data_IF_196636393763
#
_entry.id   IF_196636393763
#
_cell.length_a   1.000
_cell.length_b   1.000
_cell.length_c   1.000
_cell.angle_alpha   90.00
_cell.angle_beta   90.00
_cell.angle_gamma   90.00
#
_symmetry.space_group_name_H-M   'P 1'
#
loop_
_entity.id
_entity.type
_entity.pdbx_description
1 polymer ?
#
# COMPACT_ATOMS: atom_id res chain seq x y z
N UNK A 1 -42.90 -22.52 4.60
CA UNK A 1 -41.72 -22.75 4.05
C UNK A 1 -40.68 -21.88 4.90
N UNK A 2 -39.59 -22.20 5.34
CA UNK A 2 -38.94 -21.62 5.81
C UNK A 2 -37.42 -21.49 4.69
N UNK A 3 -36.41 -20.78 4.86
CA UNK A 3 -35.26 -21.10 3.89
C UNK A 3 -34.62 -21.52 5.25
N UNK A 4 -33.76 -22.54 5.00
CA UNK A 4 -32.89 -22.94 5.46
C UNK A 4 -31.65 -22.18 5.43
N UNK A 5 -30.88 -22.36 7.15
CA UNK A 5 -30.20 -21.86 7.89
C UNK A 5 -28.43 -21.77 7.04
N UNK A 6 -27.86 -20.23 7.44
CA UNK A 6 -26.83 -20.41 6.66
C UNK A 6 -25.21 -20.79 7.98
N UNK A 7 -24.71 -22.25 7.11
CA UNK A 7 -23.88 -22.83 8.12
C UNK A 7 -22.21 -22.01 7.46
N UNK A 8 -22.00 -21.45 8.97
CA UNK A 8 -20.65 -20.80 8.92
C UNK A 8 -19.95 -21.74 9.27
N UNK A 9 -18.88 -22.03 8.05
CA UNK A 9 -17.95 -23.03 7.64
C UNK A 9 -17.04 -22.17 7.85
N UNK A 10 -16.17 -22.55 8.69
CA UNK A 10 -14.25 -21.71 9.18
C UNK A 10 -13.77 -22.66 7.73
N UNK A 11 -13.14 -20.66 7.43
CA UNK A 11 -12.36 -20.80 6.25
C UNK A 11 -11.58 -20.27 6.56
N UNK A 12 -10.01 -21.15 6.95
CA UNK A 12 -8.73 -20.92 6.85
C UNK A 12 -8.40 -20.28 5.62
N UNK A 13 -8.68 -19.34 5.01
CA UNK A 13 -7.93 -18.86 4.22
C UNK A 13 -6.61 -18.53 4.18
N UNK A 14 -5.68 -19.35 3.20
CA UNK A 14 -3.96 -18.64 3.90
C UNK A 14 -4.05 -17.49 3.21
N UNK A 15 -3.40 -16.58 4.43
CA UNK A 15 -2.84 -14.99 4.15
C UNK A 15 -2.94 -14.59 2.97
N UNK A 16 -2.47 -15.48 1.70
CA UNK A 16 -2.32 -15.02 0.72
C UNK A 16 -3.38 -14.58 -0.77
N UNK A 17 -4.57 -15.18 -0.55
CA UNK A 17 -5.40 -14.62 -1.27
C UNK A 17 -6.41 -13.57 -1.10
N UNK A 18 -6.09 -12.96 -0.06
CA UNK A 18 -7.49 -12.09 0.64
C UNK A 18 -6.40 -10.41 0.50
N UNK A 19 -5.23 -10.37 -0.27
CA UNK A 19 -3.97 -9.69 -0.46
C UNK A 19 -4.83 -8.79 -2.11
N UNK A 20 -5.14 -9.53 -3.43
CA UNK A 20 -5.38 -9.28 -4.47
C UNK A 20 -6.87 -8.96 -5.07
N UNK A 21 -7.69 -8.63 -3.94
CA UNK A 21 -9.02 -8.19 -4.03
C UNK A 21 -8.27 -5.93 -3.94
N UNK A 22 -8.92 -5.40 -5.24
CA UNK A 22 -8.95 -4.27 -4.76
C UNK A 22 -9.63 -3.25 -3.45
N UNK A 23 -11.15 -4.29 -3.02
CA UNK A 23 -11.41 -3.74 -1.92
C UNK A 23 -10.74 -3.94 -1.13
N UNK A 24 -9.93 -4.78 -0.29
CA UNK A 24 -8.49 -5.11 0.57
C UNK A 24 -7.29 -4.50 0.41
N UNK A 25 -7.13 -4.21 -0.51
CA UNK A 25 -5.60 -2.69 -0.96
C UNK A 25 -6.47 -0.98 -0.54
N UNK A 26 -8.25 -1.06 -0.97
CA UNK A 26 -8.88 0.50 -0.55
C UNK A 26 -8.91 0.27 0.75
N UNK A 27 -9.71 -0.67 1.77
CA UNK A 27 -9.21 -0.79 3.16
C UNK A 27 -7.94 -0.42 3.93
N UNK A 28 -6.83 -1.38 3.35
CA UNK A 28 -5.87 -0.83 3.85
C UNK A 28 -5.21 0.57 3.70
N UNK A 29 -5.27 0.94 2.35
CA UNK A 29 -4.96 1.98 2.42
C UNK A 29 -6.24 3.56 2.54
N UNK A 30 -7.03 3.34 3.11
CA UNK A 30 -8.32 4.06 3.77
C UNK A 30 -8.01 4.39 5.53
N UNK A 31 -7.08 3.23 6.04
CA UNK A 31 -7.13 3.05 7.35
C UNK A 31 -5.77 4.12 7.64
N UNK A 32 -5.06 4.82 6.85
CA UNK A 32 -3.69 5.55 7.29
C UNK A 32 -4.36 6.96 7.75
N UNK A 33 -4.00 8.04 8.02
CA UNK A 33 -3.56 9.06 8.55
C UNK A 33 -4.25 10.19 7.25
N UNK A 34 -3.41 10.04 5.86
CA UNK A 34 -3.97 10.96 4.71
C UNK A 34 -5.59 10.57 4.31
N UNK A 35 -5.81 11.78 3.23
CA UNK A 35 -7.10 11.60 3.03
C UNK A 35 -7.37 10.36 1.75
N UNK A 36 -8.13 9.60 2.17
CA UNK A 36 -7.99 8.18 1.01
C UNK A 36 -8.05 8.45 -0.41
N UNK A 37 -9.26 9.11 -0.71
CA UNK A 37 -9.20 9.14 -2.09
C UNK A 37 -7.99 10.00 -2.85
N UNK A 38 -7.19 10.38 -2.19
CA UNK A 38 -6.09 11.13 -2.34
C UNK A 38 -4.97 9.85 -2.80
N UNK A 39 -4.90 9.69 -1.73
CA UNK A 39 -3.55 8.11 -2.11
C UNK A 39 -4.21 7.13 -2.57
N UNK A 40 -5.10 6.52 -2.83
CA UNK A 40 -5.22 5.84 -4.33
C UNK A 40 -5.64 6.44 -5.55
N UNK A 41 -5.42 8.13 -5.68
CA UNK A 41 -4.86 8.62 -7.07
C UNK A 41 -3.42 8.52 -7.10
N UNK A 42 -2.81 8.34 -5.74
CA UNK A 42 -1.57 8.57 -6.15
C UNK A 42 -0.99 7.31 -6.81
N UNK A 43 -1.20 6.22 -5.77
CA UNK A 43 -1.21 4.59 -5.71
C UNK A 43 -1.22 4.01 -7.59
N UNK A 44 -2.66 4.57 -7.96
CA UNK A 44 -3.11 4.13 -9.17
C UNK A 44 -1.77 4.78 -10.01
N UNK A 45 -1.17 6.09 -9.87
CA UNK A 45 -0.70 6.50 -10.70
C UNK A 45 1.04 5.92 -10.69
N UNK A 46 1.26 5.94 -9.28
CA UNK A 46 2.43 5.47 -8.86
C UNK A 46 2.81 4.17 -9.22
N UNK A 47 2.00 2.96 -9.37
CA UNK A 47 2.12 1.82 -9.43
C UNK A 47 1.30 0.95 -10.03
N UNK A 48 -0.05 1.73 -10.32
CA UNK A 48 -1.41 0.76 -10.71
C UNK A 48 -1.77 -0.11 -9.89
N UNK A 49 -1.55 0.04 -8.39
CA UNK A 49 -1.86 -0.92 -7.07
C UNK A 49 -0.70 -2.32 -7.40
N UNK A 50 0.24 -2.20 -7.76
CA UNK A 50 0.79 -3.19 -7.58
C UNK A 50 1.92 -3.29 -6.68
N UNK A 51 2.02 -3.79 -5.45
CA UNK A 51 2.88 -4.00 -4.56
C UNK A 51 4.42 -4.16 -5.27
N UNK A 52 4.35 -5.06 -6.31
CA UNK A 52 5.66 -5.62 -6.99
C UNK A 52 6.27 -4.55 -7.61
N UNK A 53 5.99 -3.27 -7.81
CA UNK A 53 6.03 -2.28 -8.54
C UNK A 53 7.41 -1.30 -8.00
N UNK A 54 8.42 -1.82 -8.96
CA UNK A 54 10.02 -1.17 -9.16
C UNK A 54 9.98 -0.19 -10.28
N UNK A 55 10.91 0.68 -10.52
CA UNK A 55 11.57 1.81 -10.79
C UNK A 55 12.94 1.84 -10.67
N UNK A 56 13.94 1.65 -11.27
CA UNK A 56 15.23 1.73 -11.07
C UNK A 56 15.70 3.16 -11.45
N UNK A 57 14.96 4.64 -10.94
CA UNK A 57 15.13 5.84 -11.63
C UNK A 57 15.76 6.03 -9.99
N UNK A 58 16.53 6.81 -10.03
CA UNK A 58 17.20 8.04 -9.37
C UNK A 58 18.02 6.85 -7.74
N UNK A 59 18.02 5.85 -8.28
CA UNK A 59 18.30 4.60 -6.97
C UNK A 59 17.87 3.73 -7.02
N UNK A 60 16.10 3.53 -6.79
CA UNK A 60 15.30 2.48 -6.78
C UNK A 60 14.06 3.20 -6.08
N UNK A 61 12.90 2.68 -6.51
CA UNK A 61 11.81 3.20 -6.39
C UNK A 61 10.67 2.01 -5.77
N UNK A 62 10.33 1.51 -5.11
CA UNK A 62 9.74 0.69 -4.65
C UNK A 62 8.22 0.52 -4.06
N UNK A 63 7.42 -0.60 -4.72
CA UNK A 63 6.11 -0.68 -4.36
C UNK A 63 4.72 0.01 -4.36
N UNK A 64 3.93 0.35 -3.86
CA UNK A 64 2.79 1.03 -4.13
C UNK A 64 2.94 2.12 -4.33
N UNK A 65 3.41 2.84 -3.01
CA UNK A 65 3.46 3.97 -3.07
C UNK A 65 5.01 4.76 -3.68
N UNK A 66 5.48 3.80 -5.01
CA UNK A 66 7.20 4.11 -5.39
C UNK A 66 7.87 4.56 -4.50
N UNK A 67 8.10 4.22 -3.39
CA UNK A 67 9.34 5.10 -2.24
C UNK A 67 10.62 5.33 -2.63
N UNK A 68 11.20 6.15 -2.99
CA UNK A 68 12.86 6.05 -2.64
C UNK A 68 13.12 5.52 -1.58
N UNK A 69 13.77 4.37 -1.73
CA UNK A 69 14.58 3.78 -0.64
C UNK A 69 15.81 5.06 -0.25
N UNK A 70 16.63 5.58 -1.06
CA UNK A 70 17.75 5.86 -0.61
C UNK A 70 17.21 7.70 0.28
N UNK A 71 16.46 8.00 -0.06
CA UNK A 71 15.54 9.36 0.62
C UNK A 71 15.61 9.03 1.96
N UNK A 72 14.97 8.01 2.34
CA UNK A 72 13.38 8.04 3.08
C UNK A 72 13.78 6.95 4.12
N UNK A 73 15.43 6.04 3.68
CA UNK A 73 16.10 4.91 5.09
C UNK A 73 15.78 5.70 6.46
N UNK A 74 15.55 6.63 6.99
CA UNK A 74 15.67 6.92 8.15
C UNK A 74 13.97 6.71 8.53
N UNK A 75 13.38 6.22 7.65
CA UNK A 75 12.07 6.42 8.20
C UNK A 75 11.29 5.01 8.69
N UNK A 76 12.11 3.90 8.26
CA UNK A 76 12.01 2.73 8.99
C UNK A 76 13.40 1.96 8.79
N UNK A 77 12.80 1.03 9.69
CA UNK A 77 14.26 0.15 10.25
C UNK A 77 14.04 -1.07 9.59
N UNK A 78 14.46 -1.10 8.58
CA UNK A 78 14.03 -2.41 7.67
C UNK A 78 15.18 -2.28 5.86
N UNK A 79 15.21 -2.96 5.23
CA UNK A 79 16.22 -3.05 3.53
C UNK A 79 14.71 -2.43 2.75
N UNK A 80 15.51 -1.90 1.97
CA UNK A 80 14.78 -1.74 0.34
C UNK A 80 13.32 -3.12 -0.09
N UNK A 81 14.07 -4.05 0.04
CA UNK A 81 13.24 -5.10 -0.19
C UNK A 81 11.83 -5.25 0.55
N UNK A 82 11.65 -4.71 1.92
CA UNK A 82 10.56 -5.11 2.80
C UNK A 82 9.16 -4.08 2.37
N UNK A 83 10.33 -2.59 0.99
CA UNK A 83 8.85 -1.85 0.65
C UNK A 83 7.81 -2.81 -0.47
N UNK A 84 8.54 -3.81 -0.85
CA UNK A 84 7.46 -5.02 -1.49
C UNK A 84 5.88 -5.10 -0.67
N UNK A 85 6.55 -5.37 0.52
CA UNK A 85 5.36 -5.54 1.73
C UNK A 85 3.67 -4.33 1.59
N UNK A 86 3.36 -4.47 1.39
CA UNK A 86 2.10 -3.76 0.57
C UNK A 86 1.44 -2.67 1.93
N UNK A 87 1.67 -3.60 3.61
CA UNK A 87 1.45 -2.50 4.67
C UNK A 87 2.82 -2.26 5.47
N UNK A 88 4.02 -2.20 5.16
CA UNK A 88 5.15 -1.78 5.34
C UNK A 88 5.47 -0.47 4.60
N UNK A 89 5.08 -1.00 2.79
CA UNK A 89 4.97 0.70 1.99
C UNK A 89 4.01 1.62 2.23
N UNK A 90 2.77 1.13 2.81
CA UNK A 90 1.91 1.93 3.20
C UNK A 90 2.16 2.57 4.16
N UNK A 91 3.02 1.90 5.75
CA UNK A 91 3.48 2.46 6.20
C UNK A 91 4.20 3.69 6.38
N UNK A 92 5.45 3.46 5.93
CA UNK A 92 6.83 4.33 5.28
C UNK A 92 5.70 5.73 4.69
N UNK A 93 5.09 5.02 3.45
CA UNK A 93 4.33 6.10 2.57
C UNK A 93 3.99 7.27 3.64
N UNK A 94 3.03 6.76 4.88
CA UNK A 94 2.30 7.31 5.45
C UNK A 94 2.99 8.24 6.31
N UNK A 95 4.09 7.84 6.72
CA UNK A 95 5.30 8.74 7.60
C UNK A 95 5.85 9.95 7.15
N UNK A 96 6.35 9.92 6.13
CA UNK A 96 6.68 10.50 4.85
C UNK A 96 5.85 11.69 4.05
N UNK A 97 4.17 11.20 4.57
CA UNK A 97 3.24 11.98 3.76
C UNK A 97 2.94 13.20 4.99
N UNK A 98 3.16 12.17 6.47
CA UNK A 98 2.43 13.42 7.65
C UNK A 98 4.13 14.46 7.86
N UNK A 99 5.10 13.83 6.87
CA UNK A 99 6.05 15.17 7.40
C UNK A 99 6.24 16.27 5.97
N UNK A 100 5.34 15.88 4.97
CA UNK A 100 5.71 16.52 4.04
C UNK A 100 4.51 17.07 3.05
N UNK A 101 3.42 15.98 3.35
CA UNK A 101 2.43 16.41 2.25
C UNK A 101 2.38 15.61 1.26
N UNK A 102 1.93 15.93 -0.31
CA UNK A 102 2.27 14.98 -1.39
C UNK A 102 3.55 15.23 -2.00
N UNK A 103 4.56 16.29 -0.95
CA UNK A 103 5.44 16.73 -2.03
C UNK A 103 6.64 15.79 -2.72
N UNK A 104 6.80 14.77 -1.52
CA UNK A 104 7.38 13.76 -2.48
C UNK A 104 7.18 12.43 -3.54
N UNK A 105 6.31 12.62 -3.79
CA UNK A 105 5.58 11.83 -5.04
C UNK A 105 5.64 12.84 -6.33
N UNK A 106 5.91 12.45 -7.43
CA UNK A 106 5.54 12.71 -9.01
C UNK A 106 3.93 12.87 -8.90
N UNK A 107 3.55 11.73 -8.63
CA UNK A 107 2.26 11.39 -8.88
C UNK A 107 1.42 12.46 -7.53
N UNK A 108 0.73 13.16 -7.69
CA UNK A 108 0.14 13.79 -6.25
C UNK A 108 -1.59 14.32 -6.67
N UNK A 109 -1.86 14.91 -6.15
CA UNK A 109 -3.53 14.71 -6.14
C UNK A 109 -4.28 16.25 -6.83
#
# INVERSE_FOLDING_TARGET
RRPPTQSRSDVTVPNTELLYNADVLQRLVCSYSWPCEEALRVIECESKGDPNAYSPAYGGMYGLMQIHYGSHYDKFDGVAADLFDPVVNLEVGNVIWQDSGWEQWECKP
#
